data_IF_419295940472
#
_entry.id   IF_419295940472
#
_cell.length_a   1.000
_cell.length_b   1.000
_cell.length_c   1.000
_cell.angle_alpha   90.00
_cell.angle_beta   90.00
_cell.angle_gamma   90.00
#
_symmetry.space_group_name_H-M   'P 1'
#
loop_
_entity.id
_entity.type
_entity.pdbx_description
1 polymer ?
#
# COMPACT_ATOMS: atom_id res chain seq x y z
N UNK A 1 21.18 -10.38 -14.99
CA UNK A 1 21.79 -10.05 -13.76
C UNK A 1 21.06 -10.16 -12.80
N UNK A 2 20.76 -10.51 -11.36
CA UNK A 2 20.19 -10.63 -10.95
C UNK A 2 19.75 -8.91 -9.89
N UNK A 3 18.76 -8.40 -9.76
CA UNK A 3 18.52 -6.85 -9.60
C UNK A 3 18.62 -6.72 -8.11
N UNK A 4 18.15 -7.43 -7.33
CA UNK A 4 18.85 -7.55 -5.97
C UNK A 4 20.28 -7.66 -5.63
N UNK A 5 21.04 -8.49 -6.45
CA UNK A 5 22.45 -8.48 -6.45
C UNK A 5 23.40 -7.26 -6.37
N UNK A 6 22.71 -6.53 -7.86
CA UNK A 6 22.80 -5.48 -8.27
C UNK A 6 22.64 -4.31 -7.31
N UNK A 7 21.73 -4.24 -6.58
CA UNK A 7 21.39 -3.09 -5.94
C UNK A 7 22.42 -2.73 -4.17
N UNK A 8 22.46 -4.16 -4.04
CA UNK A 8 23.37 -4.30 -2.53
C UNK A 8 24.88 -4.07 -2.68
N UNK A 9 24.99 -3.98 -4.30
CA UNK A 9 26.66 -3.32 -4.74
C UNK A 9 26.55 -1.60 -4.90
N UNK A 10 25.70 -1.05 -5.85
CA UNK A 10 24.97 -0.32 -6.85
C UNK A 10 24.39 0.76 -5.49
N UNK A 11 24.12 0.71 -4.54
CA UNK A 11 23.55 1.14 -3.55
C UNK A 11 24.64 2.03 -2.42
N UNK A 12 25.18 1.54 -1.72
CA UNK A 12 26.93 1.47 -0.91
C UNK A 12 27.32 2.68 -2.20
N UNK A 13 27.86 2.23 -3.62
CA UNK A 13 28.78 2.35 -3.62
C UNK A 13 27.99 4.30 -4.75
N UNK A 14 26.98 4.27 -4.89
CA UNK A 14 26.30 5.76 -5.43
C UNK A 14 25.71 6.51 -4.09
N UNK A 15 25.78 5.94 -2.80
CA UNK A 15 26.22 6.36 -1.26
C UNK A 15 27.56 7.09 -1.42
N UNK A 16 28.54 6.36 -1.28
CA UNK A 16 30.03 6.64 -0.95
C UNK A 16 30.14 7.55 -2.55
N UNK A 17 30.00 7.36 -3.61
CA UNK A 17 30.15 8.38 -4.56
C UNK A 17 29.21 9.74 -4.36
N UNK A 18 27.74 9.92 -3.91
CA UNK A 18 27.41 10.94 -3.57
C UNK A 18 28.02 11.92 -2.42
N UNK A 19 28.50 11.14 -1.17
CA UNK A 19 28.82 11.89 -0.32
C UNK A 19 30.83 12.25 -0.90
N UNK A 20 31.42 12.27 -1.97
CA UNK A 20 32.39 12.79 -2.27
C UNK A 20 31.89 14.04 -2.93
N UNK A 21 30.83 14.19 -3.64
CA UNK A 21 30.36 15.13 -4.35
C UNK A 21 30.06 16.48 -3.57
N UNK A 22 30.58 17.32 -4.19
CA UNK A 22 30.87 18.64 -3.85
C UNK A 22 29.47 19.47 -3.23
N UNK A 23 29.32 19.63 -2.14
CA UNK A 23 27.81 20.34 -1.54
C UNK A 23 27.71 21.67 -2.71
N UNK A 24 26.47 21.41 -3.24
CA UNK A 24 25.99 22.18 -4.31
C UNK A 24 25.86 23.51 -3.60
N UNK A 25 26.12 24.85 -3.68
CA UNK A 25 25.83 26.58 -3.71
C UNK A 25 24.46 26.40 -3.33
N UNK A 26 24.48 26.57 -1.59
CA UNK A 26 23.02 26.98 -0.98
C UNK A 26 22.73 25.53 -0.74
N UNK A 27 23.28 24.41 -0.46
CA UNK A 27 23.04 23.37 0.17
C UNK A 27 23.41 23.31 1.74
N UNK A 28 23.00 22.84 2.76
CA UNK A 28 23.47 22.46 4.28
C UNK A 28 24.29 21.18 4.14
N UNK A 29 25.05 20.92 4.78
CA UNK A 29 26.27 19.45 4.41
C UNK A 29 25.40 18.59 5.22
N UNK A 30 24.38 19.02 6.07
CA UNK A 30 23.42 17.63 6.68
C UNK A 30 22.14 17.35 5.47
N UNK A 31 21.75 18.65 4.55
CA UNK A 31 21.27 17.96 2.87
C UNK A 31 21.83 17.28 2.53
N UNK A 32 22.89 17.65 1.57
CA UNK A 32 23.99 16.61 0.92
C UNK A 32 23.98 15.38 1.53
N UNK A 33 23.96 15.48 2.55
CA UNK A 33 24.50 14.00 3.62
C UNK A 33 23.15 12.91 3.72
N UNK A 34 21.90 13.66 3.67
CA UNK A 34 20.75 13.43 3.51
C UNK A 34 19.86 12.63 2.37
N UNK A 35 20.74 13.45 1.38
CA UNK A 35 20.26 13.07 -0.22
C UNK A 35 20.98 11.94 -0.68
N UNK A 36 22.43 11.39 0.02
CA UNK A 36 23.13 10.62 0.22
C UNK A 36 22.52 9.44 0.41
N UNK A 37 22.38 9.76 1.53
CA UNK A 37 21.11 8.32 2.27
C UNK A 37 20.02 8.11 1.65
N UNK A 38 18.66 9.40 0.76
CA UNK A 38 18.10 8.68 0.41
C UNK A 38 18.43 8.52 -0.96
N UNK A 39 19.41 8.32 -1.90
CA UNK A 39 19.55 7.46 -2.75
C UNK A 39 19.67 6.13 -2.92
N UNK A 40 20.69 5.96 -1.52
CA UNK A 40 21.07 4.74 -1.31
C UNK A 40 19.59 3.82 -0.98
N UNK A 41 18.58 4.58 0.23
CA UNK A 41 17.54 3.81 -0.08
C UNK A 41 16.66 4.12 -1.36
N UNK A 42 16.53 4.71 -2.09
CA UNK A 42 15.93 4.71 -3.69
C UNK A 42 16.44 3.33 -3.90
N UNK A 43 17.40 3.08 -4.69
CA UNK A 43 18.36 1.96 -4.53
C UNK A 43 17.99 0.76 -4.57
N UNK A 44 18.02 0.60 -3.15
CA UNK A 44 17.74 -0.63 -2.41
C UNK A 44 16.00 -0.95 -2.24
N UNK A 45 15.15 0.02 -2.11
CA UNK A 45 13.79 -0.10 -2.82
C UNK A 45 13.46 -0.59 -3.93
N UNK A 46 13.77 0.30 -5.05
CA UNK A 46 13.45 -0.43 -6.14
C UNK A 46 14.41 -1.51 -6.81
N UNK A 47 15.13 -1.97 -6.06
CA UNK A 47 16.30 -3.46 -6.15
C UNK A 47 15.68 -4.70 -5.80
N UNK A 48 14.88 -4.23 -4.51
CA UNK A 48 14.50 -5.06 -3.49
C UNK A 48 16.00 -5.95 -3.07
N UNK A 49 17.39 -4.75 -2.62
CA UNK A 49 18.50 -5.51 -2.27
C UNK A 49 18.17 -6.55 -0.80
N UNK A 50 17.91 -5.69 0.04
CA UNK A 50 17.06 -6.21 1.31
C UNK A 50 15.73 -5.57 1.94
N UNK A 51 14.71 -6.06 2.39
CA UNK A 51 13.51 -6.32 3.01
C UNK A 51 13.27 -4.53 3.04
N UNK A 52 11.85 -4.41 2.43
CA UNK A 52 12.06 -2.54 2.44
C UNK A 52 11.95 -2.13 3.73
N UNK A 53 11.09 -2.87 5.02
CA UNK A 53 11.30 -2.75 6.13
C UNK A 53 12.61 -2.71 6.92
N UNK A 54 14.00 -3.25 6.50
CA UNK A 54 15.27 -3.07 6.81
C UNK A 54 16.06 -1.81 6.58
N UNK A 55 15.63 -1.59 4.86
CA UNK A 55 16.10 0.04 4.08
C UNK A 55 15.18 0.73 4.73
N UNK A 56 14.31 0.90 5.47
CA UNK A 56 13.50 2.05 5.98
C UNK A 56 14.10 1.88 7.93
N UNK A 57 15.08 1.32 8.23
CA UNK A 57 15.81 1.41 9.16
C UNK A 57 16.74 2.36 9.11
N UNK A 58 17.32 2.09 8.14
CA UNK A 58 18.85 2.90 7.82
C UNK A 58 19.15 3.99 8.31
N UNK A 59 18.05 5.17 8.50
CA UNK A 59 18.00 6.38 8.78
C UNK A 59 18.57 6.22 10.15
N UNK A 60 18.05 5.29 10.90
CA UNK A 60 18.18 5.22 12.06
C UNK A 60 19.85 5.19 12.87
N UNK A 61 20.54 4.67 11.64
CA UNK A 61 21.75 4.74 11.86
C UNK A 61 22.65 5.55 11.30
N UNK A 62 22.15 5.78 10.18
CA UNK A 62 23.10 6.52 8.84
C UNK A 62 22.88 8.27 9.77
N UNK A 63 21.73 8.53 9.98
CA UNK A 63 21.63 9.69 10.32
C UNK A 63 22.59 10.39 11.32
N UNK A 64 22.68 10.08 12.46
CA UNK A 64 23.63 10.09 13.70
C UNK A 64 25.03 10.01 13.44
N UNK A 65 25.17 8.72 12.63
CA UNK A 65 26.27 8.57 12.49
C UNK A 65 27.07 9.79 11.31
N UNK A 66 26.42 10.21 9.94
CA UNK A 66 26.74 11.49 9.81
C UNK A 66 26.53 12.70 9.98
N UNK A 67 26.21 12.88 11.70
CA UNK A 67 25.99 13.94 12.00
C UNK A 67 24.68 14.53 11.50
N UNK A 68 23.90 14.70 10.98
CA UNK A 68 22.65 14.64 9.99
C UNK A 68 21.09 15.10 11.27
N UNK A 69 21.17 14.28 12.42
CA UNK A 69 20.21 14.22 13.05
C UNK A 69 20.56 13.13 14.47
N UNK A 70 19.96 13.75 15.92
CA UNK A 70 20.06 12.69 16.66
C UNK A 70 19.32 11.76 16.75
N UNK A 71 19.90 10.73 17.45
CA UNK A 71 19.38 9.44 17.75
C UNK A 71 17.38 9.30 18.24
N UNK A 72 17.63 10.12 18.86
CA UNK A 72 16.48 10.33 19.66
C UNK A 72 15.50 10.99 18.89
N UNK A 73 15.90 12.12 17.60
CA UNK A 73 14.83 12.62 17.35
C UNK A 73 14.63 12.37 15.58
N UNK A 74 15.29 11.23 15.30
CA UNK A 74 15.06 10.08 14.49
C UNK A 74 14.16 9.00 15.08
N UNK A 75 14.50 8.79 16.23
CA UNK A 75 13.01 7.59 16.21
C UNK A 75 11.83 7.94 16.59
N UNK A 76 11.94 9.36 16.92
CA UNK A 76 10.44 9.91 16.81
C UNK A 76 9.78 10.15 15.76
N UNK A 77 10.33 9.62 14.84
CA UNK A 77 9.58 9.44 13.44
C UNK A 77 8.87 8.30 13.28
N UNK A 78 9.65 7.47 13.85
CA UNK A 78 9.10 5.62 14.26
C UNK A 78 7.72 5.81 15.07
N UNK A 79 7.86 6.75 15.76
CA UNK A 79 6.46 6.40 17.12
C UNK A 79 5.34 7.27 16.23
N UNK A 80 5.30 7.69 15.10
CA UNK A 80 3.62 8.34 14.38
C UNK A 80 2.53 7.74 14.89
N UNK A 81 1.60 8.47 15.73
CA UNK A 81 0.21 8.18 15.72
C UNK A 81 -0.47 7.09 14.18
N UNK A 82 0.14 7.65 13.30
CA UNK A 82 -0.74 7.04 11.91
C UNK A 82 -0.18 5.78 11.83
N UNK A 83 1.15 5.21 12.46
CA UNK A 83 1.81 4.08 12.37
C UNK A 83 0.86 3.28 13.24
N UNK A 84 0.53 3.38 14.27
CA UNK A 84 -0.61 2.62 15.20
C UNK A 84 -2.03 2.66 14.78
N UNK A 85 -2.26 3.91 14.34
CA UNK A 85 -3.63 3.37 13.57
C UNK A 85 -3.70 2.62 12.15
N UNK A 86 -2.88 2.25 11.33
CA UNK A 86 -2.64 1.05 10.59
C UNK A 86 -2.04 -0.63 11.30
N UNK A 87 -1.60 -0.14 12.38
CA UNK A 87 -1.51 -1.59 13.21
C UNK A 87 -2.93 -1.91 13.72
N UNK A 88 -3.51 -0.89 14.30
CA UNK A 88 -5.12 -1.04 14.79
C UNK A 88 -6.32 -1.79 13.08
N UNK A 89 -5.89 -1.32 11.96
CA UNK A 89 -6.22 -2.01 11.48
C UNK A 89 -6.24 -2.81 10.93
N UNK A 90 -4.81 -3.30 10.69
CA UNK A 90 -4.20 -4.89 10.80
C UNK A 90 -5.25 -5.86 11.50
N UNK A 91 -5.42 -5.48 13.22
CA UNK A 91 -6.06 -6.19 14.01
C UNK A 91 -7.19 -6.30 13.70
N UNK A 92 -8.00 -5.02 13.28
CA UNK A 92 -9.62 -5.35 12.68
C UNK A 92 -9.20 -6.32 11.53
N UNK A 93 -8.49 -6.30 10.69
CA UNK A 93 -8.60 -6.99 9.39
C UNK A 93 -8.42 -8.37 9.77
N UNK A 94 -7.03 -8.60 10.56
CA UNK A 94 -7.40 -10.12 10.92
C UNK A 94 -8.57 -10.51 11.98
N UNK A 95 -9.34 -9.79 12.93
CA UNK A 95 -9.88 -10.35 13.43
C UNK A 95 -11.67 -10.79 12.58
N UNK A 96 -12.03 -9.64 11.14
CA UNK A 96 -12.53 -10.07 10.19
C UNK A 96 -12.56 -11.80 9.53
N UNK A 97 -10.82 -11.74 9.18
CA UNK A 97 -10.71 -12.95 8.60
C UNK A 97 -10.70 -14.17 9.81
N UNK A 98 -10.58 -13.82 10.73
CA UNK A 98 -10.95 -15.27 12.08
C UNK A 98 -11.81 -15.83 12.15
N UNK A 99 -13.15 -14.57 12.39
CA UNK A 99 -14.41 -14.35 12.42
C UNK A 99 -15.19 -15.05 10.89
N UNK A 100 -14.47 -14.78 9.79
CA UNK A 100 -15.11 -15.31 8.62
C UNK A 100 -15.91 -14.12 7.95
N UNK A 101 -15.92 -12.88 8.92
CA UNK A 101 -17.03 -11.92 8.51
C UNK A 101 -16.52 -11.43 6.60
N UNK A 102 -15.28 -11.49 6.60
CA UNK A 102 -15.51 -11.11 4.77
C UNK A 102 -15.59 -11.96 4.42
N UNK A 103 -15.50 -13.27 4.31
CA UNK A 103 -16.39 -14.22 3.60
C UNK A 103 -17.99 -14.22 3.26
N UNK A 104 -18.86 -14.05 4.88
CA UNK A 104 -20.03 -13.36 4.73
C UNK A 104 -20.71 -12.72 3.74
N UNK A 105 -19.25 -11.07 4.01
CA UNK A 105 -19.78 -10.02 3.19
C UNK A 105 -19.61 -10.16 1.60
N UNK A 106 -18.63 -11.19 1.27
CA UNK A 106 -18.40 -11.44 0.05
C UNK A 106 -19.78 -11.71 -0.67
N UNK A 107 -19.73 -13.18 -0.02
CA UNK A 107 -21.16 -13.90 -0.10
C UNK A 107 -22.36 -13.01 -0.43
N UNK A 108 -22.53 -12.50 0.02
CA UNK A 108 -23.57 -11.33 0.34
C UNK A 108 -24.27 -10.80 -0.49
N UNK A 109 -22.67 -10.10 -1.29
CA UNK A 109 -22.65 -8.96 -1.96
C UNK A 109 -23.17 -9.68 -3.39
N UNK A 110 -22.35 -11.00 -3.80
CA UNK A 110 -22.11 -11.57 -5.00
C UNK A 110 -23.63 -12.44 -5.28
N UNK A 111 -24.43 -12.35 -3.70
CA UNK A 111 -25.92 -12.89 -4.09
C UNK A 111 -26.73 -11.91 -4.30
N UNK A 112 -26.42 -10.52 -4.11
CA UNK A 112 -27.24 -9.25 -4.86
C UNK A 112 -27.19 -8.78 -5.76
N UNK A 113 -26.05 -8.97 -6.46
CA UNK A 113 -26.06 -8.94 -7.86
C UNK A 113 -25.61 -10.04 -8.89
N UNK A 114 -25.20 -11.28 -8.32
CA UNK A 114 -24.51 -12.14 -9.79
C UNK A 114 -25.75 -13.32 -10.42
N UNK A 115 -26.91 -12.04 -10.59
CA UNK A 115 -28.10 -13.09 -11.72
C UNK A 115 -27.82 -12.75 -12.70
N UNK A 116 -26.99 -11.94 -13.61
CA UNK A 116 -26.28 -12.22 -14.79
C UNK A 116 -25.20 -11.85 -14.92
N UNK A 117 -24.44 -12.80 -16.08
CA UNK A 117 -22.90 -12.27 -16.32
C UNK A 117 -22.07 -11.22 -16.07
N UNK A 118 -22.93 -10.05 -16.47
CA UNK A 118 -22.32 -8.39 -15.92
C UNK A 118 -22.30 -8.59 -14.74
N UNK A 119 -23.51 -8.83 -13.95
CA UNK A 119 -24.18 -8.25 -12.24
C UNK A 119 -23.23 -9.37 -11.63
N UNK A 120 -22.99 -10.35 -12.06
CA UNK A 120 -21.78 -11.56 -11.20
C UNK A 120 -20.20 -10.20 -11.33
N UNK A 121 -20.10 -9.76 -12.24
CA UNK A 121 -18.38 -9.39 -12.80
C UNK A 121 -18.86 -7.76 -11.56
N UNK A 122 -19.90 -7.06 -11.74
CA UNK A 122 -19.96 -5.95 -10.99
C UNK A 122 -20.34 -6.47 -9.29
N UNK A 123 -20.69 -7.39 -9.01
CA UNK A 123 -21.06 -8.18 -7.59
C UNK A 123 -19.64 -8.63 -6.83
N UNK A 124 -18.38 -9.30 -8.00
CA UNK A 124 -17.36 -9.49 -7.13
C UNK A 124 -16.62 -8.16 -7.25
N UNK A 125 -16.90 -7.20 -8.08
CA UNK A 125 -16.12 -5.96 -7.90
C UNK A 125 -16.53 -5.22 -6.86
N UNK A 126 -17.83 -5.02 -6.89
CA UNK A 126 -17.78 -4.41 -5.22
C UNK A 126 -17.72 -4.77 -4.22
N UNK A 127 -17.73 -6.06 -4.10
CA UNK A 127 -17.48 -7.13 -2.77
C UNK A 127 -15.64 -7.04 -2.60
N UNK A 128 -15.12 -7.25 -3.49
CA UNK A 128 -13.78 -6.74 -3.43
C UNK A 128 -13.06 -5.56 -3.15
N UNK A 129 -14.07 -4.89 -3.71
CA UNK A 129 -13.66 -3.03 -3.31
C UNK A 129 -14.46 -2.41 -1.52
N UNK A 130 -15.07 -3.16 -1.03
CA UNK A 130 -15.62 -2.95 0.23
C UNK A 130 -14.70 -3.97 1.23
N UNK A 131 -14.15 -5.15 0.64
CA UNK A 131 -12.73 -5.37 1.92
C UNK A 131 -11.81 -4.92 1.45
N UNK A 132 -11.26 -4.64 0.77
CA UNK A 132 -10.19 -3.92 0.19
C UNK A 132 -10.37 -2.40 1.19
N UNK A 133 -10.98 -2.09 1.57
CA UNK A 133 -11.59 -0.68 2.08
C UNK A 133 -10.88 -1.05 3.32
N UNK A 134 -10.65 -2.55 4.24
CA UNK A 134 -10.34 -2.49 5.41
C UNK A 134 -9.38 -3.87 5.73
N UNK A 135 -9.14 -4.15 4.51
CA UNK A 135 -7.72 -5.68 4.19
C UNK A 135 -7.31 -5.52 3.15
N UNK A 136 -5.82 -5.46 3.19
CA UNK A 136 -4.40 -5.46 2.32
C UNK A 136 -5.26 -5.54 1.06
N UNK A 137 -5.18 -4.77 -0.07
CA UNK A 137 -5.48 -5.33 -1.48
C UNK A 137 -4.90 -6.63 -1.80
N UNK A 138 -3.44 -7.10 -1.64
CA UNK A 138 -2.84 -8.08 -1.72
C UNK A 138 -3.96 -9.49 -0.57
N UNK A 139 -4.42 -9.24 0.20
CA UNK A 139 -4.78 -10.62 0.73
C UNK A 139 -6.37 -10.13 0.43
N UNK A 140 -6.91 -9.55 -0.02
CA UNK A 140 -8.45 -9.55 -0.53
C UNK A 140 -8.25 -9.95 -2.05
N UNK A 141 -7.26 -9.97 -2.47
CA UNK A 141 -7.08 -10.50 -4.55
C UNK A 141 -6.96 -11.69 -3.69
N UNK A 142 -6.36 -12.77 -2.70
CA UNK A 142 -6.23 -14.20 -3.15
C UNK A 142 -6.87 -14.64 -2.58
N UNK A 143 -7.95 -13.84 -1.41
CA UNK A 143 -8.97 -14.58 -0.74
C UNK A 143 -10.02 -14.21 -1.99
N UNK A 144 -10.27 -13.60 -2.71
CA UNK A 144 -11.71 -13.82 -3.91
C UNK A 144 -11.26 -14.39 -5.09
N UNK A 145 -9.61 -14.86 -5.36
CA UNK A 145 -9.31 -15.51 -6.15
C UNK A 145 -10.10 -17.09 -6.32
N UNK A 146 -10.14 -17.52 -5.11
CA UNK A 146 -10.93 -19.15 -4.96
C UNK A 146 -12.13 -19.17 -5.42
N UNK A 147 -13.21 -18.29 -4.68
CA UNK A 147 -14.26 -17.93 -4.56
C UNK A 147 -14.28 -17.19 -5.97
N UNK A 148 -13.76 -16.57 -6.88
CA UNK A 148 -14.35 -16.36 -8.27
C UNK A 148 -14.18 -17.86 -9.18
N UNK A 149 -13.45 -18.63 -9.04
CA UNK A 149 -12.69 -20.01 -9.94
C UNK A 149 -13.53 -20.47 -9.47
N UNK A 150 -14.23 -21.04 -8.56
CA UNK A 150 -15.40 -21.93 -7.63
C UNK A 150 -16.28 -21.25 -8.20
N UNK A 151 -17.32 -20.09 -8.57
CA UNK A 151 -18.13 -19.62 -9.24
C UNK A 151 -17.94 -19.71 -10.91
N UNK A 152 -17.04 -19.66 -11.33
CA UNK A 152 -16.51 -19.89 -12.87
C UNK A 152 -16.77 -21.46 -13.66
N UNK A 153 -16.26 -22.00 -12.76
CA UNK A 153 -15.98 -23.89 -12.22
C UNK A 153 -17.68 -24.10 -12.94
N UNK A 154 -19.00 -23.57 -12.15
CA UNK A 154 -20.01 -23.59 -12.30
C UNK A 154 -20.94 -23.00 -12.97
N UNK A 155 -20.18 -22.32 -14.19
CA UNK A 155 -21.32 -21.40 -15.40
C UNK A 155 -20.20 -22.16 -16.66
N UNK A 156 -19.50 -23.05 -16.67
CA UNK A 156 -18.24 -23.58 -17.20
C UNK A 156 -18.43 -25.04 -18.65
N UNK A 157 -20.13 -24.10 -19.34
CA UNK A 157 -20.79 -24.84 -20.03
C UNK A 157 -20.97 -23.82 -21.87
N UNK A 158 -20.15 -23.42 -21.80
CA UNK A 158 -20.85 -22.36 -22.88
C UNK A 158 -19.59 -21.22 -23.91
N UNK A 159 -19.83 -20.82 -24.99
CA UNK A 159 -19.13 -19.70 -25.60
C UNK A 159 -19.14 -18.62 -24.87
N UNK A 160 -17.87 -18.18 -24.85
CA UNK A 160 -17.49 -16.81 -23.80
C UNK A 160 -17.18 -16.99 -22.49
N UNK A 161 -16.69 -18.40 -21.66
CA UNK A 161 -16.22 -18.84 -20.31
C UNK A 161 -15.10 -17.98 -20.35
N UNK A 162 -14.01 -18.36 -20.89
CA UNK A 162 -13.09 -17.22 -20.87
C UNK A 162 -12.87 -16.00 -21.15
N UNK A 163 -14.12 -15.47 -21.47
CA UNK A 163 -13.77 -13.58 -21.62
C UNK A 163 -14.18 -13.29 -19.84
N UNK A 164 -15.70 -14.15 -19.87
CA UNK A 164 -15.91 -13.52 -18.66
C UNK A 164 -14.85 -14.25 -17.16
N UNK A 165 -14.00 -15.34 -17.77
CA UNK A 165 -13.53 -15.42 -16.71
C UNK A 165 -12.00 -14.51 -16.49
N UNK A 166 -11.67 -13.71 -17.16
CA UNK A 166 -10.84 -12.70 -17.72
C UNK A 166 -11.00 -11.30 -17.30
N UNK A 167 -12.71 -10.92 -17.49
CA UNK A 167 -12.69 -9.72 -16.92
C UNK A 167 -13.41 -10.15 -15.35
N UNK A 168 -13.66 -11.19 -14.72
CA UNK A 168 -14.06 -11.14 -13.22
C UNK A 168 -12.42 -11.33 -12.66
N UNK A 169 -11.32 -11.79 -12.95
CA UNK A 169 -10.25 -12.04 -12.64
C UNK A 169 -9.49 -10.44 -12.64
N UNK A 170 -9.85 -9.96 -13.88
CA UNK A 170 -9.29 -8.27 -13.81
C UNK A 170 -10.54 -7.62 -13.10
N UNK A 171 -11.36 -7.69 -12.86
CA UNK A 171 -11.91 -7.03 -12.27
C UNK A 171 -11.77 -7.17 -10.65
N UNK A 172 -11.77 -8.15 -10.53
CA UNK A 172 -10.98 -8.25 -8.78
C UNK A 172 -9.78 -7.70 -8.32
N UNK A 173 -8.65 -7.89 -9.20
CA UNK A 173 -7.45 -7.09 -9.34
C UNK A 173 -7.84 -5.39 -9.37
N UNK A 174 -8.10 -5.09 -10.24
CA UNK A 174 -8.26 -3.67 -10.12
C UNK A 174 -9.42 -3.35 -9.20
N UNK A 175 -10.85 -4.17 -8.63
CA UNK A 175 -11.23 -3.37 -7.51
C UNK A 175 -10.66 -4.20 -6.08
N UNK A 176 -9.45 -4.24 -6.06
CA UNK A 176 -8.69 -4.27 -4.59
C UNK A 176 -8.18 -3.09 -4.43
N UNK A 177 -7.65 -2.77 -5.66
CA UNK A 177 -6.25 -1.54 -5.16
C UNK A 177 -7.49 -0.47 -5.28
N UNK A 178 -8.58 -0.60 -6.08
CA UNK A 178 -9.66 0.68 -6.02
C UNK A 178 -9.79 1.29 -4.81
N UNK A 179 -10.53 0.22 -4.32
CA UNK A 179 -11.34 -0.30 -2.69
C UNK A 179 -9.98 0.25 -1.72
N UNK A 180 -8.90 0.02 -2.00
CA UNK A 180 -7.96 0.49 -0.82
C UNK A 180 -7.65 1.91 -0.91
N UNK A 181 -7.97 2.38 -1.98
CA UNK A 181 -8.23 4.02 -1.70
C UNK A 181 -9.03 4.49 -0.42
N UNK A 182 -10.20 3.99 -0.35
CA UNK A 182 -11.51 4.36 0.02
C UNK A 182 -11.21 4.60 1.93
N UNK A 183 -10.26 3.94 2.12
CA UNK A 183 -9.97 4.42 3.99
C UNK A 183 -8.64 4.58 4.27
N UNK A 184 -7.94 5.61 4.98
CA UNK A 184 -6.99 5.35 5.67
C UNK A 184 -5.96 4.17 5.84
N UNK A 185 -6.57 3.01 6.08
CA UNK A 185 -6.03 1.80 6.61
C UNK A 185 -6.28 0.49 5.57
N UNK A 186 -6.51 1.08 3.96
CA UNK A 186 -6.57 0.38 2.98
C UNK A 186 -5.32 -0.15 2.47
N UNK A 187 -4.43 1.06 2.27
CA UNK A 187 -2.84 0.69 1.69
C UNK A 187 -2.25 1.92 2.33
N UNK A 188 -1.08 1.40 2.21
CA UNK A 188 0.00 2.52 3.49
C UNK A 188 -0.17 4.02 2.46
N UNK A 189 0.20 3.96 1.09
CA UNK A 189 0.47 5.48 0.52
C UNK A 189 -0.73 6.65 1.29
N UNK A 190 -2.21 6.10 1.17
CA UNK A 190 -2.89 6.61 1.83
C UNK A 190 -2.52 7.50 3.73
N UNK A 191 -2.05 6.34 4.27
CA UNK A 191 -1.17 7.17 5.58
C UNK A 191 0.08 7.98 5.16
N UNK A 192 1.16 7.50 4.68
CA UNK A 192 2.45 8.30 4.20
C UNK A 192 1.52 9.65 3.92
N UNK A 193 0.36 9.50 2.75
CA UNK A 193 -0.45 10.98 2.47
C UNK A 193 -0.81 12.36 3.45
N UNK A 194 -1.44 11.27 4.43
CA UNK A 194 -2.01 11.93 5.72
C UNK A 194 -1.32 12.74 6.39
N UNK A 195 -0.18 11.90 6.77
CA UNK A 195 1.18 12.27 7.22
C UNK A 195 2.24 13.33 7.07
N UNK A 196 2.08 13.33 5.63
CA UNK A 196 2.69 14.65 4.73
C UNK A 196 1.64 15.68 4.57
N UNK A 197 0.54 15.61 4.24
CA UNK A 197 -0.54 16.66 4.73
C UNK A 197 -0.45 17.32 5.83
N UNK A 198 -0.89 16.82 6.89
CA UNK A 198 -0.64 17.17 8.08
C UNK A 198 0.99 18.49 8.61
N UNK A 199 2.23 17.94 8.45
CA UNK A 199 3.53 18.73 8.00
C UNK A 199 3.16 19.78 7.35
N UNK A 200 2.63 19.33 6.22
CA UNK A 200 2.74 20.46 4.84
C UNK A 200 1.50 21.62 4.87
N UNK A 201 0.35 21.26 5.51
CA UNK A 201 -0.42 22.16 5.73
C UNK A 201 -0.46 22.67 7.49
N UNK A 202 0.81 22.94 7.60
CA UNK A 202 0.61 23.22 9.46
C UNK A 202 -0.17 23.11 10.35
N UNK A 203 -0.98 21.76 10.21
CA UNK A 203 -2.28 21.19 10.79
C UNK A 203 -3.50 21.57 10.93
N UNK A 204 -3.52 22.74 9.39
CA UNK A 204 -4.89 23.72 9.55
C UNK A 204 -6.05 22.46 9.06
N UNK A 205 -5.34 21.10 8.70
CA UNK A 205 -6.47 20.47 7.63
C UNK A 205 -5.56 18.83 8.68
N UNK A 206 -6.07 18.51 9.73
CA UNK A 206 -6.02 17.31 10.08
C UNK A 206 -6.79 16.22 9.18
N UNK A 207 -6.64 15.58 8.06
CA UNK A 207 -7.07 14.65 7.58
C UNK A 207 -7.51 13.49 8.52
N UNK A 208 -8.69 13.42 9.50
CA UNK A 208 -9.06 11.90 9.76
C UNK A 208 -9.81 11.46 9.17
N UNK A 209 -9.79 9.93 9.64
CA UNK A 209 -10.30 8.83 9.15
C UNK A 209 -11.62 9.08 8.29
N UNK A 210 -12.74 10.00 9.12
CA UNK A 210 -13.78 9.99 8.44
C UNK A 210 -13.78 11.17 7.32
N UNK A 211 -12.86 12.65 7.14
CA UNK A 211 -12.59 13.24 6.76
C UNK A 211 -12.11 12.40 5.56
N UNK A 212 -10.83 11.74 4.96
CA UNK A 212 -10.81 10.86 3.88
C UNK A 212 -12.23 10.26 3.37
N UNK A 213 -12.34 8.92 4.27
CA UNK A 213 -13.66 8.50 3.57
C UNK A 213 -14.53 9.29 3.02
N UNK A 214 -14.76 10.71 3.56
CA UNK A 214 -15.87 11.50 2.70
C UNK A 214 -14.87 11.83 1.35
N UNK A 215 -14.22 12.35 1.14
CA UNK A 215 -13.09 12.55 0.00
C UNK A 215 -12.94 11.04 -0.75
N UNK A 216 -12.52 9.94 -0.45
CA UNK A 216 -12.16 9.07 -1.23
C UNK A 216 -12.99 7.61 -1.31
N UNK A 217 -14.59 7.75 -0.59
CA UNK A 217 -15.16 6.76 -0.81
C UNK A 217 -16.22 7.23 -2.41
N UNK A 218 -16.64 9.02 -2.78
CA UNK A 218 -16.89 9.00 -3.89
C UNK A 218 -15.72 8.39 -5.13
N UNK A 219 -14.74 8.84 -4.99
CA UNK A 219 -13.82 8.44 -6.28
C UNK A 219 -13.92 6.85 -6.39
N UNK A 220 -14.02 6.46 -5.21
CA UNK A 220 -13.79 4.42 -5.38
C UNK A 220 -14.94 3.83 -6.05
N UNK A 221 -16.41 4.77 -5.79
CA UNK A 221 -17.67 4.54 -6.24
C UNK A 221 -17.68 4.81 -8.06
N UNK A 222 -17.03 6.34 -8.33
CA UNK A 222 -17.26 6.55 -9.66
C UNK A 222 -16.23 5.58 -10.62
N UNK A 223 -15.13 4.84 -10.18
CA UNK A 223 -13.92 4.04 -10.28
C UNK A 223 -14.42 3.13 -10.84
#
# INVERSE_FOLDING_TARGET
MNLRRTGLIAGPLAFAAMLLVPVPHGMTVSGARTAAVALLMVIWWITEAIPIPATSLIPLVAFPWLGIMETKKVALNYGDHNIFLFLGGFLIALSMEKCGLHKRMALHTVRIFGRSRRGLVLGFMSATALLSMWVSNTATTVMMLPIALAVLGRLDTGENSDELAVALLLGIAYAASIGGMGTLIGTPPNIVLAGQLRKLLHGAADIGFGRWMLLAIPLVVVM
#
